data_IF_952745115237
#
_entry.id   IF_952745115237
#
_cell.length_a   1.000
_cell.length_b   1.000
_cell.length_c   1.000
_cell.angle_alpha   90.00
_cell.angle_beta   90.00
_cell.angle_gamma   90.00
#
_symmetry.space_group_name_H-M   'P 1'
#
loop_
_entity.id
_entity.type
_entity.pdbx_description
1 polymer ?
#
# COMPACT_ATOMS: atom_id res chain seq x y z
N UNK A 1 85.39 2.06 12.61
CA UNK A 1 84.27 1.46 11.91
C UNK A 1 83.13 1.49 12.12
N UNK A 2 82.88 2.61 11.52
CA UNK A 2 81.37 3.40 12.39
C UNK A 2 80.45 2.57 11.30
N UNK A 3 79.75 1.74 10.95
CA UNK A 3 77.99 1.39 10.63
C UNK A 3 76.90 2.44 11.30
N UNK A 4 76.48 3.18 10.01
CA UNK A 4 75.37 4.11 10.45
C UNK A 4 73.93 3.47 9.90
N UNK A 5 72.76 2.60 10.82
CA UNK A 5 72.12 2.45 10.12
C UNK A 5 70.93 3.42 9.39
N UNK A 6 70.29 3.57 8.39
CA UNK A 6 69.53 4.47 8.22
C UNK A 6 68.12 3.80 8.17
N UNK A 7 67.00 4.60 8.87
CA UNK A 7 65.90 4.32 9.16
C UNK A 7 65.08 5.03 8.24
N UNK A 8 64.24 4.32 7.94
CA UNK A 8 63.77 4.44 6.20
C UNK A 8 61.86 4.48 7.09
N UNK A 9 61.60 5.43 7.55
CA UNK A 9 60.23 6.09 7.84
C UNK A 9 58.90 5.83 6.82
N UNK A 10 58.83 5.03 6.32
CA UNK A 10 57.24 4.86 5.13
C UNK A 10 56.23 5.46 6.09
N UNK A 11 55.97 6.78 5.93
CA UNK A 11 54.16 7.97 5.65
C UNK A 11 53.64 6.99 4.76
N UNK A 12 52.60 6.25 5.06
CA UNK A 12 51.77 5.61 4.73
C UNK A 12 50.29 6.05 4.41
N UNK A 13 50.44 7.62 3.98
CA UNK A 13 49.08 8.45 3.89
C UNK A 13 47.90 7.60 3.39
N UNK A 14 47.26 7.08 4.50
CA UNK A 14 45.59 6.84 4.35
C UNK A 14 45.04 7.48 4.10
N UNK A 15 44.30 7.79 2.71
CA UNK A 15 43.50 8.39 2.41
C UNK A 15 42.09 7.70 2.69
N UNK A 16 41.82 8.52 3.77
CA UNK A 16 39.94 8.76 3.97
C UNK A 16 39.61 9.06 3.24
N UNK A 17 38.38 8.35 2.54
CA UNK A 17 37.86 9.19 1.40
C UNK A 17 36.19 8.75 2.07
N UNK A 18 36.04 10.14 2.70
CA UNK A 18 34.96 9.96 2.96
C UNK A 18 33.91 10.33 2.00
N UNK A 19 33.15 9.78 2.17
CA UNK A 19 31.91 9.48 1.20
C UNK A 19 30.71 10.02 2.39
N UNK A 20 30.94 11.32 1.39
CA UNK A 20 29.96 12.77 2.22
C UNK A 20 28.68 11.97 1.06
N UNK A 21 27.82 11.47 2.25
CA UNK A 21 26.68 11.23 1.37
C UNK A 21 25.80 12.50 1.51
N UNK A 22 25.55 12.99 0.04
CA UNK A 22 24.77 14.43 -0.50
C UNK A 22 23.78 13.80 0.62
N UNK A 23 23.20 14.53 1.66
CA UNK A 23 21.97 14.66 1.97
C UNK A 23 21.04 15.28 1.14
N UNK A 24 20.27 14.87 0.15
CA UNK A 24 19.21 15.88 -0.64
C UNK A 24 18.73 16.69 0.50
N UNK A 25 19.07 17.95 0.60
CA UNK A 25 18.35 18.77 1.93
C UNK A 25 16.96 19.26 1.01
N UNK A 26 16.15 19.00 1.20
CA UNK A 26 14.52 19.35 0.82
C UNK A 26 14.80 21.34 1.03
N UNK A 27 14.96 21.63 0.16
CA UNK A 27 15.19 23.03 -0.26
C UNK A 27 13.66 23.45 -0.73
N UNK A 28 12.93 24.42 0.30
CA UNK A 28 11.26 24.74 0.83
C UNK A 28 11.52 25.84 0.53
N UNK A 29 11.18 26.69 -0.77
CA UNK A 29 11.53 27.47 -1.09
C UNK A 29 10.66 28.56 -1.15
N UNK A 30 9.27 28.03 -1.29
CA UNK A 30 7.81 28.60 -1.46
C UNK A 30 7.32 29.18 -0.30
N UNK A 31 6.82 30.56 -0.69
CA UNK A 31 5.10 30.99 0.49
C UNK A 31 4.52 30.84 -0.82
N UNK A 32 4.55 29.84 -1.25
CA UNK A 32 3.28 29.18 -2.25
C UNK A 32 2.77 28.44 -1.88
N UNK A 33 1.11 28.82 -1.39
CA UNK A 33 0.77 27.49 -0.92
C UNK A 33 -0.31 26.95 -1.98
N UNK A 34 -0.58 25.59 -2.16
CA UNK A 34 -0.79 25.01 -2.58
C UNK A 34 -2.57 25.43 -2.77
N UNK A 35 -2.86 25.91 -4.27
CA UNK A 35 -4.76 25.81 -4.23
C UNK A 35 -5.51 24.18 -4.00
N UNK A 36 -6.00 24.41 -3.21
CA UNK A 36 -7.17 23.14 -3.33
C UNK A 36 -8.17 22.97 -4.00
N UNK A 37 -8.13 24.08 -4.94
CA UNK A 37 -9.34 24.39 -6.11
C UNK A 37 -8.89 23.56 -7.25
N UNK A 38 -7.15 22.95 -7.90
CA UNK A 38 -6.89 23.12 -8.70
C UNK A 38 -6.39 21.69 -8.37
N UNK A 39 -6.48 20.81 -9.79
CA UNK A 39 -6.11 19.69 -9.58
C UNK A 39 -4.53 19.20 -9.28
N UNK A 40 -3.54 20.25 -9.46
CA UNK A 40 -2.67 20.27 -9.30
C UNK A 40 -1.82 20.97 -8.27
N UNK A 41 -2.40 21.49 -7.26
CA UNK A 41 -2.62 22.65 -6.45
C UNK A 41 -2.29 23.73 -7.24
N UNK A 42 -2.09 23.96 -7.93
CA UNK A 42 -1.02 24.90 -8.98
C UNK A 42 0.65 24.50 -8.78
N UNK A 43 0.68 23.70 -8.44
CA UNK A 43 2.13 23.26 -8.13
C UNK A 43 3.28 23.29 -9.66
N UNK A 44 3.90 23.84 -9.36
CA UNK A 44 4.69 23.32 -10.90
C UNK A 44 5.43 21.81 -10.65
N UNK A 45 4.92 21.37 -12.05
CA UNK A 45 5.14 19.77 -11.81
C UNK A 45 6.81 19.61 -12.23
N UNK A 46 7.24 18.72 -10.81
CA UNK A 46 8.12 17.86 -10.82
C UNK A 46 8.86 16.91 -11.80
N UNK A 47 10.37 18.08 -12.63
CA UNK A 47 10.81 17.20 -13.87
C UNK A 47 11.19 16.01 -13.72
N UNK A 48 11.10 14.79 -14.78
CA UNK A 48 10.44 13.62 -14.44
C UNK A 48 9.50 12.44 -13.35
N UNK A 49 8.78 13.23 -13.04
CA UNK A 49 7.61 12.87 -12.46
C UNK A 49 6.12 13.12 -13.33
N UNK A 50 5.59 11.79 -13.07
CA UNK A 50 4.44 11.41 -13.81
C UNK A 50 3.61 10.62 -12.71
N UNK A 51 2.71 11.72 -12.93
CA UNK A 51 1.26 11.76 -12.23
C UNK A 51 0.22 11.00 -12.58
N UNK A 52 -0.26 9.84 -12.27
CA UNK A 52 -0.81 8.86 -13.18
C UNK A 52 -2.19 8.74 -11.72
N UNK A 53 -3.39 9.30 -12.59
CA UNK A 53 -4.49 8.89 -11.91
C UNK A 53 -5.00 7.32 -11.78
N UNK A 54 -5.05 6.61 -11.41
CA UNK A 54 -5.62 5.49 -11.35
C UNK A 54 -7.10 4.84 -11.04
N UNK A 55 -7.60 5.49 -10.21
CA UNK A 55 -9.00 5.47 -9.99
C UNK A 55 -9.59 6.47 -8.94
N UNK A 56 -10.88 7.38 -9.71
CA UNK A 56 -11.46 8.12 -9.06
C UNK A 56 -12.76 7.98 -8.52
N UNK A 57 -12.66 7.76 -7.26
CA UNK A 57 -14.52 7.43 -6.86
C UNK A 57 -15.39 8.48 -7.38
N UNK A 58 -16.22 7.59 -8.18
CA UNK A 58 -17.33 8.86 -8.08
C UNK A 58 -18.78 8.10 -7.95
N UNK A 59 -19.79 8.34 -7.01
CA UNK A 59 -21.32 7.85 -6.28
C UNK A 59 -21.90 7.97 -8.01
N UNK A 60 -21.87 9.32 -8.95
CA UNK A 60 -22.40 9.43 -9.86
C UNK A 60 -22.47 8.70 -10.63
N UNK A 61 -21.04 8.49 -11.26
CA UNK A 61 -20.44 7.51 -12.50
C UNK A 61 -19.54 6.60 -11.73
N UNK A 62 -20.47 5.79 -11.10
CA UNK A 62 -19.41 4.10 -11.21
C UNK A 62 -18.62 3.29 -11.42
N UNK A 63 -18.82 3.50 -12.77
CA UNK A 63 -18.05 2.86 -13.77
C UNK A 63 -17.02 3.31 -14.28
N UNK A 64 -16.99 4.88 -13.75
CA UNK A 64 -15.58 5.24 -14.14
C UNK A 64 -14.46 5.10 -13.11
N UNK A 65 -15.04 4.23 -11.89
CA UNK A 65 -13.86 3.82 -10.78
C UNK A 65 -13.79 2.21 -10.42
N UNK A 66 -14.70 1.65 -9.63
CA UNK A 66 -14.60 0.47 -9.06
C UNK A 66 -16.37 -0.14 -9.42
N UNK A 67 -16.90 0.48 -10.40
CA UNK A 67 -18.21 -0.23 -10.40
C UNK A 67 -19.32 0.07 -9.22
N UNK A 68 -19.02 0.28 -7.98
CA UNK A 68 -19.78 0.62 -6.74
C UNK A 68 -19.87 1.57 -6.36
N UNK A 69 -19.43 2.91 -6.99
CA UNK A 69 -19.25 4.31 -6.45
C UNK A 69 -18.43 4.73 -5.20
N UNK A 70 -17.69 3.83 -4.64
CA UNK A 70 -17.04 3.78 -3.43
C UNK A 70 -16.53 4.72 -2.93
N UNK A 71 -16.22 5.92 -2.14
CA UNK A 71 -15.52 6.57 -2.32
C UNK A 71 -14.32 6.52 -0.82
N UNK A 72 -14.52 5.75 -0.19
CA UNK A 72 -13.53 5.91 0.73
C UNK A 72 -11.96 4.49 0.05
N UNK A 73 -11.12 4.86 -0.59
CA UNK A 73 -10.02 4.00 -1.06
C UNK A 73 -8.82 4.19 0.00
N UNK A 74 -7.90 2.97 0.05
CA UNK A 74 -7.07 3.35 1.12
C UNK A 74 -6.19 2.39 0.93
N UNK A 75 -4.87 2.67 1.81
CA UNK A 75 -4.06 1.22 1.33
C UNK A 75 -3.45 1.06 0.02
N UNK A 76 -2.87 1.59 -0.96
CA UNK A 76 -2.46 1.74 -2.13
C UNK A 76 -1.22 0.70 -2.32
N UNK A 77 -1.16 -0.57 -2.78
CA UNK A 77 0.29 -1.11 -2.27
C UNK A 77 0.86 -1.71 -3.99
N UNK A 78 1.84 -1.31 -4.04
CA UNK A 78 2.14 -1.33 -5.86
C UNK A 78 3.69 -2.81 -5.86
N UNK A 79 3.24 -3.35 -6.68
CA UNK A 79 4.63 -4.59 -6.79
C UNK A 79 4.95 -4.54 -8.20
N UNK A 80 6.25 -4.80 -8.29
CA UNK A 80 6.40 -5.12 -10.11
C UNK A 80 7.12 -6.56 -9.63
N UNK A 81 6.20 -7.69 -11.15
CA UNK A 81 7.00 -8.33 -10.91
C UNK A 81 6.73 -9.07 -12.13
N UNK A 82 7.56 -10.48 -12.48
CA UNK A 82 7.63 -10.58 -13.97
C UNK A 82 6.94 -9.82 -14.74
N UNK A 83 7.69 -8.73 -14.90
CA UNK A 83 7.18 -7.93 -16.29
C UNK A 83 6.15 -6.83 -16.08
N UNK A 84 5.74 -7.13 -14.99
CA UNK A 84 4.46 -6.16 -14.92
C UNK A 84 4.20 -5.68 -13.43
N UNK A 85 3.53 -4.30 -13.45
CA UNK A 85 2.55 -3.90 -12.62
C UNK A 85 1.84 -4.54 -12.02
N UNK A 86 1.61 -4.25 -10.60
CA UNK A 86 0.39 -4.87 -9.87
C UNK A 86 0.26 -3.57 -8.70
N UNK A 87 -1.04 -3.08 -8.74
CA UNK A 87 -1.67 -2.22 -7.70
C UNK A 87 -2.92 -2.28 -7.12
N UNK A 88 -3.01 -2.90 -6.13
CA UNK A 88 -4.13 -3.17 -4.78
C UNK A 88 -4.65 -2.06 -3.73
N UNK A 89 -5.66 -1.93 -4.13
CA UNK A 89 -6.08 -0.92 -2.72
C UNK A 89 -7.66 -1.62 -1.92
N UNK A 90 -7.78 -1.01 -0.71
CA UNK A 90 -8.61 -1.44 -0.37
C UNK A 90 -10.02 -0.41 -0.51
N UNK A 91 -11.20 -0.69 -0.80
CA UNK A 91 -12.45 -0.10 -0.93
C UNK A 91 -13.38 0.32 0.02
N UNK A 92 -14.45 0.87 0.39
CA UNK A 92 -15.31 0.97 1.67
C UNK A 92 -16.56 1.65 0.81
N UNK A 93 -17.61 1.75 1.25
CA UNK A 93 -18.77 2.61 0.45
C UNK A 93 -18.49 4.21 0.87
N UNK A 94 -17.80 4.40 1.82
CA UNK A 94 -17.88 5.98 2.42
C UNK A 94 -17.05 6.23 3.01
N UNK A 95 -16.47 5.47 4.43
CA UNK A 95 -15.77 5.61 5.56
C UNK A 95 -15.36 4.42 5.92
N UNK A 96 -13.66 4.79 6.58
CA UNK A 96 -13.01 3.60 7.17
C UNK A 96 -14.03 2.89 8.10
N UNK A 97 -13.63 1.36 7.87
CA UNK A 97 -14.36 0.38 8.95
C UNK A 97 -16.15 0.04 8.10
N UNK A 98 -16.79 0.75 7.09
CA UNK A 98 -17.82 0.51 7.26
C UNK A 98 -18.00 -0.46 5.78
N UNK A 99 -18.55 -1.21 6.00
CA UNK A 99 -19.11 -2.96 5.54
C UNK A 99 -20.03 -2.82 4.12
N UNK A 100 -20.31 -3.19 3.34
CA UNK A 100 -19.08 -3.81 2.87
C UNK A 100 -17.80 -3.77 2.28
N UNK A 101 -16.23 -3.97 2.89
CA UNK A 101 -15.46 -3.88 2.04
C UNK A 101 -14.66 -4.54 1.09
N UNK A 102 -14.25 -3.94 0.57
CA UNK A 102 -13.58 -5.21 -0.68
C UNK A 102 -11.73 -4.72 -0.99
N UNK A 103 -11.10 -5.50 -1.23
CA UNK A 103 -9.58 -5.04 -2.29
C UNK A 103 -9.80 -5.12 -3.60
N UNK A 104 -9.33 -4.52 -4.27
CA UNK A 104 -9.28 -4.36 -6.03
C UNK A 104 -7.72 -4.61 -5.67
N UNK A 105 -7.86 -5.30 -7.41
CA UNK A 105 -6.24 -5.45 -8.03
C UNK A 105 -6.55 -4.69 -9.58
N UNK A 106 -5.12 -3.86 -10.25
CA UNK A 106 -5.52 -3.62 -11.14
C UNK A 106 -3.71 -3.83 -11.98
N UNK A 107 -3.58 -3.95 -13.20
CA UNK A 107 -2.38 -4.31 -13.51
C UNK A 107 -1.87 -3.54 -14.81
N UNK A 108 -0.76 -3.32 -14.63
CA UNK A 108 -0.03 -2.51 -16.18
C UNK A 108 1.40 -2.98 -16.19
N UNK A 109 1.46 -3.20 -17.58
CA UNK A 109 3.00 -3.39 -18.24
C UNK A 109 3.97 -2.42 -18.49
N UNK A 110 3.02 -1.07 -18.80
CA UNK A 110 3.58 0.54 -18.87
C UNK A 110 3.53 1.35 -17.60
N UNK A 111 2.95 1.17 -16.57
CA UNK A 111 2.37 1.98 -15.61
C UNK A 111 2.17 3.34 -15.62
N UNK A 112 2.27 3.02 -16.60
CA UNK A 112 0.59 4.41 -17.91
C UNK A 112 -1.05 3.77 -18.20
N UNK A 113 -1.08 2.52 -18.51
CA UNK A 113 -2.18 2.38 -18.74
C UNK A 113 -2.44 1.07 -17.93
N UNK A 114 -3.60 1.15 -17.72
CA UNK A 114 -3.65 0.40 -16.31
C UNK A 114 -5.27 -0.31 -16.47
N UNK A 115 -5.29 -1.80 -15.99
CA UNK A 115 -7.18 -2.45 -16.63
C UNK A 115 -7.98 -1.85 -15.43
N UNK A 116 -9.35 -2.07 -15.74
CA UNK A 116 -10.22 -1.70 -14.51
C UNK A 116 -9.77 -2.53 -13.61
N UNK A 117 -10.39 -2.07 -12.15
CA UNK A 117 -10.31 -2.76 -11.03
C UNK A 117 -10.99 -4.14 -10.91
N UNK A 118 -9.86 -4.99 -10.21
CA UNK A 118 -11.23 -6.32 -10.56
C UNK A 118 -11.19 -6.78 -9.12
N UNK A 119 -12.25 -7.51 -8.16
CA UNK A 119 -12.04 -7.61 -7.08
C UNK A 119 -11.24 -8.78 -6.56
N UNK A 120 -9.97 -8.59 -6.02
CA UNK A 120 -8.94 -9.86 -5.04
C UNK A 120 -9.59 -10.38 -4.33
N UNK A 121 -10.43 -9.57 -3.14
CA UNK A 121 -11.11 -10.10 -1.74
C UNK A 121 -12.11 -9.47 -1.95
N UNK A 122 -13.08 -10.44 -2.08
CA UNK A 122 -14.61 -10.03 -1.77
C UNK A 122 -15.04 -9.62 -0.29
N UNK A 123 -16.03 -9.42 -0.22
CA UNK A 123 -16.73 -9.48 1.36
C UNK A 123 -16.92 -10.35 1.69
N UNK A 124 -16.64 -11.16 3.17
CA UNK A 124 -16.42 -12.01 3.61
C UNK A 124 -17.68 -12.21 4.66
N UNK A 125 -18.47 -13.02 4.71
CA UNK A 125 -19.42 -13.18 5.81
C UNK A 125 -18.81 -13.44 7.53
N UNK A 126 -18.95 -12.90 8.50
CA UNK A 126 -18.77 -13.45 9.72
C UNK A 126 -19.38 -15.01 10.10
N UNK A 127 -18.97 -15.45 10.60
CA UNK A 127 -19.88 -16.17 11.29
C UNK A 127 -20.19 -15.99 12.61
N UNK A 128 -21.48 -16.80 12.56
CA UNK A 128 -22.43 -16.32 13.34
C UNK A 128 -22.22 -16.88 15.14
N UNK A 129 -21.85 -16.07 15.92
CA UNK A 129 -21.28 -16.74 17.08
C UNK A 129 -20.24 -16.58 17.35
N UNK A 130 -19.43 -15.70 16.38
CA UNK A 130 -17.86 -15.15 16.77
C UNK A 130 -18.25 -13.91 17.78
N UNK A 131 -17.10 -14.52 18.50
CA UNK A 131 -16.93 -12.83 19.37
C UNK A 131 -15.02 -12.80 19.69
N UNK A 132 -15.13 -11.81 20.44
CA UNK A 132 -13.84 -11.25 20.83
C UNK A 132 -13.60 -11.08 22.08
N UNK A 133 -12.60 -11.41 22.59
CA UNK A 133 -12.37 -10.80 24.15
C UNK A 133 -12.38 -9.30 24.42
N UNK A 134 -12.09 -8.53 23.11
CA UNK A 134 -12.30 -6.94 23.88
C UNK A 134 -14.02 -6.40 24.05
N UNK A 135 -14.45 -8.09 23.54
CA UNK A 135 -16.06 -7.78 23.67
C UNK A 135 -16.85 -8.74 24.25
N UNK A 136 -16.59 -8.90 25.42
CA UNK A 136 -17.16 -9.83 26.34
C UNK A 136 -18.79 -10.21 26.13
N UNK A 137 -19.57 -11.23 25.85
CA UNK A 137 -21.14 -11.34 25.95
C UNK A 137 -21.31 -10.77 24.30
N UNK A 138 -20.89 -10.21 23.68
CA UNK A 138 -21.60 -9.77 22.04
C UNK A 138 -20.85 -10.85 21.34
N UNK A 139 -21.83 -11.22 20.65
CA UNK A 139 -21.56 -12.36 19.64
C UNK A 139 -21.89 -12.05 18.24
N UNK A 140 -21.38 -11.92 16.99
CA UNK A 140 -21.41 -11.96 15.45
C UNK A 140 -22.69 -12.36 15.16
N UNK A 141 -24.00 -11.64 14.59
CA UNK A 141 -25.03 -12.44 13.95
C UNK A 141 -25.09 -11.22 12.57
N UNK A 142 -25.40 -11.95 11.88
CA UNK A 142 -25.52 -11.30 9.95
C UNK A 142 -24.29 -10.58 9.99
N UNK A 143 -23.11 -10.22 10.09
CA UNK A 143 -22.23 -9.09 10.33
C UNK A 143 -21.19 -9.27 9.04
N UNK A 144 -20.59 -8.71 8.19
CA UNK A 144 -20.00 -9.00 7.03
C UNK A 144 -18.60 -7.99 7.54
N UNK A 145 -17.41 -9.06 7.46
CA UNK A 145 -16.37 -9.13 7.67
C UNK A 145 -15.83 -7.29 7.08
N UNK A 146 -15.48 -6.41 7.65
CA UNK A 146 -14.18 -5.37 7.44
C UNK A 146 -12.97 -6.22 6.93
N UNK A 147 -12.78 -5.67 5.49
CA UNK A 147 -11.28 -5.90 4.49
C UNK A 147 -10.46 -4.61 5.61
N UNK A 148 -9.28 -4.95 6.35
CA UNK A 148 -9.02 -4.40 7.14
C UNK A 148 -6.78 -3.73 6.43
N UNK A 149 -6.79 -2.50 6.88
CA UNK A 149 -5.57 -2.14 6.71
C UNK A 149 -4.72 -3.49 6.80
N UNK A 150 -3.47 -3.26 5.98
CA UNK A 150 -2.53 -4.22 6.58
C UNK A 150 -2.39 -5.18 4.58
N UNK A 151 -3.19 -4.28 3.93
CA UNK A 151 -3.41 -5.06 2.48
C UNK A 151 -1.48 -5.26 1.91
N UNK A 152 -1.08 -6.15 1.10
CA UNK A 152 0.23 -5.78 1.05
C UNK A 152 0.73 -7.43 -0.57
N UNK A 153 1.64 -6.78 -0.89
CA UNK A 153 2.35 -7.83 -1.57
C UNK A 153 3.50 -8.50 -1.26
N UNK A 154 3.95 -10.05 -1.18
CA UNK A 154 4.65 -10.51 -1.30
C UNK A 154 5.43 -11.29 -2.02
N UNK A 155 6.60 -11.41 -2.73
CA UNK A 155 7.57 -12.36 -3.82
C UNK A 155 7.91 -13.67 -2.65
N UNK A 156 7.61 -14.74 -2.99
CA UNK A 156 8.06 -15.69 -2.08
C UNK A 156 9.40 -16.26 -2.69
N UNK A 157 10.18 -16.74 -1.51
CA UNK A 157 11.25 -17.51 -2.27
C UNK A 157 11.31 -18.49 -3.72
N UNK A 158 10.33 -19.08 -4.16
CA UNK A 158 10.29 -19.72 -5.26
C UNK A 158 9.65 -18.83 -6.13
N UNK A 159 10.02 -17.41 -6.19
CA UNK A 159 9.02 -16.63 -6.98
C UNK A 159 8.13 -16.59 -7.36
N UNK A 160 7.00 -16.57 -6.18
CA UNK A 160 5.53 -16.57 -6.56
C UNK A 160 5.22 -15.53 -6.08
N UNK A 161 4.38 -14.28 -6.76
CA UNK A 161 3.84 -13.49 -6.11
C UNK A 161 2.22 -13.84 -5.67
N UNK A 162 2.03 -13.79 -3.74
CA UNK A 162 1.25 -13.55 -3.28
C UNK A 162 0.75 -11.92 -2.73
N UNK A 163 -0.69 -12.10 -2.82
CA UNK A 163 -1.33 -10.65 -2.53
C UNK A 163 -1.65 -11.21 -0.96
N UNK A 164 -2.19 -10.40 0.09
CA UNK A 164 -2.88 -10.14 0.99
C UNK A 164 -3.80 -9.52 1.31
N UNK A 165 -4.31 -9.48 2.77
CA UNK A 165 -5.44 -8.99 3.22
C UNK A 165 -5.76 -9.36 4.68
N UNK A 166 -5.62 -8.18 5.42
CA UNK A 166 -6.21 -9.12 6.64
C UNK A 166 -7.57 -8.52 6.75
N UNK A 167 -8.79 -9.29 7.20
CA UNK A 167 -9.93 -8.33 7.74
C UNK A 167 -10.63 -8.35 9.34
N UNK A 168 -11.27 -8.11 9.45
CA UNK A 168 -11.97 -7.85 10.85
C UNK A 168 -13.14 -7.53 10.69
N UNK A 169 -14.43 -7.51 11.98
CA UNK A 169 -15.32 -7.54 12.31
C UNK A 169 -15.29 -6.55 13.51
N UNK A 170 -16.68 -5.42 13.57
CA UNK A 170 -16.98 -4.74 14.32
C UNK A 170 -18.37 -5.56 14.83
N UNK A 171 -18.34 -6.17 16.20
CA UNK A 171 -19.46 -6.59 16.93
C UNK A 171 -20.81 -5.94 16.96
N UNK A 172 -19.97 -4.71 16.71
CA UNK A 172 -21.31 -3.26 17.36
C UNK A 172 -20.42 -1.78 17.15
N UNK A 173 -21.47 -0.89 17.22
CA UNK A 173 -20.97 0.08 16.76
C UNK A 173 -19.83 1.03 17.38
N UNK A 174 -19.40 0.33 18.85
CA UNK A 174 -18.17 0.90 19.93
C UNK A 174 -17.13 -0.24 19.49
N UNK A 175 -17.42 -1.35 18.60
CA UNK A 175 -16.01 -2.15 18.65
C UNK A 175 -14.94 -1.55 17.53
N UNK A 176 -14.06 -1.50 17.55
CA UNK A 176 -12.65 -1.37 17.12
C UNK A 176 -12.52 -3.04 16.32
N UNK A 177 -12.87 -2.69 15.11
CA UNK A 177 -12.39 -4.26 14.35
C UNK A 177 -10.86 -4.80 13.90
N UNK A 178 -9.97 -3.65 14.31
CA UNK A 178 -8.67 -3.66 14.26
C UNK A 178 -8.84 -4.66 16.06
N UNK A 179 -8.96 -4.87 16.71
CA UNK A 179 -8.78 -5.34 17.93
C UNK A 179 -8.37 -7.11 17.70
N UNK A 180 -7.66 -7.97 18.42
CA UNK A 180 -6.85 -9.08 18.65
C UNK A 180 -6.75 -9.20 17.21
N UNK A 181 -6.31 -8.53 16.15
CA UNK A 181 -5.85 -9.24 15.41
C UNK A 181 -6.47 -9.38 13.78
N UNK A 182 -8.07 -8.70 14.09
CA UNK A 182 -9.00 -9.00 13.74
C UNK A 182 -9.73 -10.28 13.60
N UNK A 183 -10.35 -10.92 12.63
CA UNK A 183 -10.82 -12.40 12.44
C UNK A 183 -9.69 -13.42 11.84
N UNK A 184 -8.67 -12.61 10.28
CA UNK A 184 -7.73 -13.43 10.17
C UNK A 184 -7.12 -12.72 8.91
N UNK A 185 -6.35 -13.59 8.35
CA UNK A 185 -5.59 -13.28 6.95
C UNK A 185 -6.30 -13.80 5.56
N UNK A 186 -6.54 -12.91 4.83
CA UNK A 186 -6.66 -14.00 3.31
C UNK A 186 -5.60 -13.57 2.41
N UNK A 187 -5.16 -14.49 1.37
CA UNK A 187 -3.62 -14.93 0.86
C UNK A 187 -4.55 -15.49 -0.34
N UNK A 188 -3.64 -14.83 -1.76
CA UNK A 188 -3.81 -15.35 -2.73
C UNK A 188 -2.83 -15.32 -3.76
N UNK A 189 -2.37 -16.38 -4.15
CA UNK A 189 -1.99 -16.72 -5.35
C UNK A 189 -1.93 -15.54 -6.91
N UNK A 190 -1.32 -14.37 -7.16
CA UNK A 190 -1.04 -14.04 -8.77
C UNK A 190 -0.15 -14.69 -9.47
N UNK A 191 -0.82 -15.36 -10.68
CA UNK A 191 -0.23 -15.97 -11.73
C UNK A 191 0.14 -15.24 -12.23
N UNK A 192 1.19 -15.82 -13.01
CA UNK A 192 1.52 -14.96 -14.61
C UNK A 192 1.03 -14.06 -15.36
N UNK A 193 -0.09 -14.53 -15.93
CA UNK A 193 -1.04 -13.95 -16.36
C UNK A 193 -2.02 -12.62 -15.95
N UNK A 194 -1.62 -12.75 -14.49
CA UNK A 194 -2.54 -11.63 -14.14
C UNK A 194 -3.95 -12.47 -13.03
N UNK A 195 -4.29 -13.64 -13.60
CA UNK A 195 -5.28 -14.07 -12.88
C UNK A 195 -5.09 -14.93 -11.15
N UNK A 196 -5.82 -15.09 -10.53
CA UNK A 196 -5.54 -15.30 -8.82
C UNK A 196 -6.98 -16.53 -8.56
#
# INVERSE_FOLDING_TARGET
MNNSAKILVVLAAGWLTTTAFAQDRIHYTGKELSNPACHDGQLSPVVGVHNIQLVRANREHPDASNGNGWTYNHQPMLAYWNGQFFYQYLADPSDEHVPPSQTFLMTSKDGYRWTNPEIVFPPYQVPDGYTKESRPGVQAKDLIAIMHQRVGFYVSKSGKLITMGNYGVALDKKDDPNDGNGIGRVVREIKKDGSY
#
